data_IF_988696053538
#
_entry.id   IF_988696053538
#
_cell.length_a   1.000
_cell.length_b   1.000
_cell.length_c   1.000
_cell.angle_alpha   90.00
_cell.angle_beta   90.00
_cell.angle_gamma   90.00
#
_symmetry.space_group_name_H-M   'P 1'
#
loop_
_entity.id
_entity.type
_entity.pdbx_description
1 polymer ?
#
# COMPACT_ATOMS: atom_id res chain seq x y z
N UNK A 1 -7.52 16.83 30.29
CA UNK A 1 -8.47 15.37 29.47
C UNK A 1 -9.69 15.87 28.71
N UNK A 2 -9.39 16.18 27.46
CA UNK A 2 -10.88 16.32 26.89
C UNK A 2 -11.10 14.68 26.88
N UNK A 3 -12.45 14.72 27.47
CA UNK A 3 -13.11 13.77 27.07
C UNK A 3 -13.31 13.26 25.41
N UNK A 4 -12.57 11.98 24.82
CA UNK A 4 -12.20 11.39 23.78
C UNK A 4 -13.77 11.03 23.32
N UNK A 5 -14.40 11.92 22.30
CA UNK A 5 -15.57 11.62 21.81
C UNK A 5 -15.05 10.66 20.68
N UNK A 6 -15.64 9.44 20.42
CA UNK A 6 -15.79 8.48 19.57
C UNK A 6 -16.75 8.11 18.67
N UNK A 7 -16.75 7.85 17.33
CA UNK A 7 -17.37 8.00 16.56
C UNK A 7 -17.69 6.01 16.40
N UNK A 8 -19.40 5.83 16.69
CA UNK A 8 -19.67 4.48 16.29
C UNK A 8 -19.59 3.87 14.77
N UNK A 9 -19.37 2.59 14.78
CA UNK A 9 -19.42 2.16 13.38
C UNK A 9 -20.43 1.17 13.14
N UNK A 10 -21.07 1.77 12.82
CA UNK A 10 -22.75 1.02 11.95
C UNK A 10 -22.21 0.14 11.21
N UNK A 11 -21.54 -0.74 10.38
CA UNK A 11 -21.45 -1.13 9.25
C UNK A 11 -19.79 -1.48 9.24
N UNK A 12 -19.62 -2.36 8.66
CA UNK A 12 -18.04 -3.03 8.55
C UNK A 12 -17.98 -3.33 6.91
N UNK A 13 -17.48 -3.09 5.75
CA UNK A 13 -17.41 -3.59 4.95
C UNK A 13 -15.82 -4.39 4.73
N UNK A 14 -15.43 -5.31 3.33
CA UNK A 14 -14.22 -5.53 3.32
C UNK A 14 -14.10 -5.64 2.05
N UNK A 15 -13.70 -4.89 0.72
CA UNK A 15 -13.32 -5.35 -0.32
C UNK A 15 -12.07 -5.75 -0.95
N UNK A 16 -11.88 -7.22 -1.03
CA UNK A 16 -10.79 -7.61 -1.91
C UNK A 16 -10.27 -6.38 -3.09
N UNK A 17 -8.94 -6.18 -2.74
CA UNK A 17 -8.58 -5.13 -3.47
C UNK A 17 -7.85 -6.23 -4.94
N UNK A 18 -7.54 -7.15 -5.05
CA UNK A 18 -6.85 -7.80 -6.08
C UNK A 18 -6.71 -10.02 -5.89
N UNK A 19 -6.55 -10.34 -7.09
CA UNK A 19 -6.50 -11.66 -6.55
C UNK A 19 -5.15 -12.08 -6.04
N UNK A 20 -4.39 -11.28 -5.44
CA UNK A 20 -3.41 -11.65 -4.45
C UNK A 20 -3.67 -11.28 -3.07
N UNK A 21 -4.43 -10.79 -3.15
CA UNK A 21 -5.02 -10.54 -1.32
C UNK A 21 -4.33 -9.42 -0.37
N UNK A 22 -4.82 -8.33 -0.93
CA UNK A 22 -4.77 -7.28 0.17
C UNK A 22 -6.55 -6.62 0.11
N UNK A 23 -6.63 -6.61 1.08
CA UNK A 23 -8.33 -5.79 1.79
C UNK A 23 -8.10 -4.64 1.78
N UNK A 24 -9.26 -3.71 1.78
CA UNK A 24 -9.29 -2.35 2.59
C UNK A 24 -10.77 -2.94 3.16
N UNK A 25 -10.22 -2.46 4.40
CA UNK A 25 -11.48 -2.36 5.59
C UNK A 25 -12.14 -1.24 5.61
N UNK A 26 -13.39 -0.85 5.54
CA UNK A 26 -14.38 0.18 5.41
C UNK A 26 -15.10 0.06 6.64
N UNK A 27 -15.06 1.12 7.42
CA UNK A 27 -15.68 1.31 8.88
C UNK A 27 -16.58 2.55 8.37
N UNK A 28 -17.65 2.31 8.28
CA UNK A 28 -18.88 3.61 7.72
C UNK A 28 -19.18 3.73 9.68
N UNK A 29 -19.68 5.07 9.87
CA UNK A 29 -20.06 5.69 10.60
C UNK A 29 -21.88 6.15 10.53
N UNK A 30 -22.73 6.27 10.14
CA UNK A 30 -23.73 6.64 9.37
C UNK A 30 -24.41 7.83 10.40
N UNK A 31 -23.82 7.62 11.56
CA UNK A 31 -23.98 9.09 12.64
C UNK A 31 -23.53 10.07 12.33
N UNK A 32 -22.30 10.04 11.65
CA UNK A 32 -21.51 11.15 11.18
C UNK A 32 -21.28 11.38 9.50
N UNK A 33 -21.91 10.29 9.03
CA UNK A 33 -22.18 10.27 7.51
C UNK A 33 -20.62 10.17 6.97
N UNK A 34 -19.92 8.68 7.37
CA UNK A 34 -18.58 9.41 7.14
C UNK A 34 -18.17 7.49 7.04
N UNK A 35 -16.69 7.15 6.62
CA UNK A 35 -16.50 6.42 7.07
C UNK A 35 -14.47 6.26 6.94
N UNK A 36 -13.54 5.13 7.40
CA UNK A 36 -12.59 5.51 7.47
C UNK A 36 -12.22 3.58 6.52
N UNK A 37 -11.31 4.26 5.89
CA UNK A 37 -10.61 3.01 4.98
C UNK A 37 -9.15 2.70 5.30
N UNK A 38 -9.15 1.32 6.16
CA UNK A 38 -7.74 0.46 6.26
C UNK A 38 -7.07 0.02 5.19
N UNK A 39 -6.07 -0.37 4.84
CA UNK A 39 -5.34 -1.23 4.39
C UNK A 39 -4.97 -2.32 5.48
N UNK A 40 -5.39 -3.67 4.84
CA UNK A 40 -5.35 -4.51 5.87
C UNK A 40 -4.63 -6.04 4.65
N UNK A 41 -3.74 -7.07 5.00
CA UNK A 41 -3.04 -7.75 4.49
C UNK A 41 -3.94 -9.35 4.29
N UNK A 42 -3.51 -9.83 3.30
CA UNK A 42 -4.56 -11.69 3.09
C UNK A 42 -5.04 -12.11 3.80
N UNK A 43 -4.40 -12.42 4.61
CA UNK A 43 -4.92 -13.65 5.70
C UNK A 43 -5.49 -13.06 6.84
N UNK A 44 -5.11 -11.24 7.03
CA UNK A 44 -6.23 -10.59 8.19
C UNK A 44 -7.63 -10.60 7.26
N UNK A 45 -7.88 -10.22 5.93
CA UNK A 45 -8.70 -9.48 5.12
C UNK A 45 -10.03 -10.97 4.61
N UNK A 46 -8.73 -11.55 4.08
CA UNK A 46 -9.71 -13.33 4.14
C UNK A 46 -10.77 -13.66 5.36
N UNK A 47 -9.62 -13.35 6.50
CA UNK A 47 -10.80 -14.20 7.90
C UNK A 47 -11.98 -12.99 8.26
N UNK A 48 -11.91 -11.77 7.90
CA UNK A 48 -12.74 -10.56 8.05
C UNK A 48 -13.66 -11.09 6.88
N UNK A 49 -13.76 -11.26 5.93
CA UNK A 49 -14.13 -11.89 4.85
C UNK A 49 -15.54 -12.45 4.81
N UNK A 50 -14.85 -13.91 5.11
CA UNK A 50 -15.33 -15.13 5.33
C UNK A 50 -16.41 -15.30 6.76
N UNK A 51 -16.03 -14.35 7.62
CA UNK A 51 -17.14 -13.90 8.57
C UNK A 51 -18.17 -13.38 8.25
N UNK A 52 -17.54 -12.10 7.80
CA UNK A 52 -18.70 -11.24 7.23
C UNK A 52 -20.05 -11.77 6.24
N UNK A 53 -19.58 -12.50 5.78
CA UNK A 53 -20.25 -13.31 4.28
C UNK A 53 -20.69 -14.59 5.17
N UNK A 54 -20.81 -14.42 5.93
CA UNK A 54 -21.15 -16.15 7.03
C UNK A 54 -20.34 -17.85 6.30
N UNK A 55 -19.27 -17.52 5.96
CA UNK A 55 -19.00 -18.30 5.15
C UNK A 55 -18.38 -19.48 6.05
N UNK A 56 -18.69 -21.19 6.22
CA UNK A 56 -18.44 -21.42 6.92
C UNK A 56 -16.42 -22.61 6.89
N UNK A 57 -15.97 -22.53 7.39
CA UNK A 57 -14.88 -23.06 7.38
C UNK A 57 -14.69 -24.31 8.00
N UNK A 58 -13.71 -25.23 7.94
CA UNK A 58 -13.06 -26.46 8.04
C UNK A 58 -13.15 -26.80 9.63
N UNK A 59 -12.44 -25.71 9.91
CA UNK A 59 -11.69 -25.45 11.33
C UNK A 59 -11.86 -24.09 12.07
N UNK A 60 -11.88 -23.42 13.07
CA UNK A 60 -12.28 -22.72 13.61
C UNK A 60 -10.89 -21.69 13.31
N UNK A 61 -11.14 -20.41 12.39
CA UNK A 61 -9.60 -19.49 12.32
C UNK A 61 -9.08 -18.88 12.93
N UNK A 62 -8.21 -18.06 13.21
CA UNK A 62 -7.52 -17.37 14.14
C UNK A 62 -8.41 -16.00 15.06
N UNK A 63 -9.18 -15.33 14.55
CA UNK A 63 -10.44 -14.71 15.31
C UNK A 63 -11.45 -15.44 15.83
N UNK A 64 -12.00 -16.13 15.14
CA UNK A 64 -13.03 -17.11 15.84
C UNK A 64 -12.43 -17.93 16.86
N UNK A 65 -11.46 -18.36 17.09
CA UNK A 65 -10.62 -19.27 18.01
C UNK A 65 -10.61 -18.15 19.39
N UNK A 66 -10.10 -17.01 19.16
CA UNK A 66 -9.90 -15.72 19.98
C UNK A 66 -10.93 -15.65 20.84
N UNK A 67 -12.38 -15.20 19.74
CA UNK A 67 -13.51 -15.51 20.91
C UNK A 67 -14.09 -16.70 21.14
N UNK A 68 -13.75 -17.56 20.83
CA UNK A 68 -14.48 -19.11 21.87
C UNK A 68 -13.36 -19.28 22.76
N UNK A 69 -12.10 -18.55 22.96
CA UNK A 69 -11.31 -18.61 24.02
C UNK A 69 -11.65 -17.52 24.94
N UNK A 70 -11.72 -16.46 24.32
CA UNK A 70 -12.18 -15.53 25.85
C UNK A 70 -13.98 -15.74 26.31
N UNK A 71 -14.61 -15.96 25.76
CA UNK A 71 -16.01 -17.44 25.76
C UNK A 71 -15.34 -18.18 26.92
N UNK A 72 -14.64 -19.36 26.47
CA UNK A 72 -13.83 -20.00 27.38
C UNK A 72 -13.51 -19.97 29.04
N UNK A 73 -12.57 -18.62 28.56
CA UNK A 73 -12.14 -17.74 29.97
C UNK A 73 -13.30 -16.95 30.60
N UNK A 74 -14.29 -17.22 30.39
CA UNK A 74 -15.39 -15.82 30.65
C UNK A 74 -14.84 -14.80 30.98
N UNK A 75 -14.26 -13.99 29.48
CA UNK A 75 -13.80 -12.77 29.25
C UNK A 75 -14.71 -12.59 28.19
N UNK A 76 -15.21 -10.92 28.62
CA UNK A 76 -16.11 -10.07 27.86
C UNK A 76 -15.18 -9.11 26.92
N UNK A 77 -15.28 -9.00 25.80
CA UNK A 77 -14.44 -7.90 24.89
C UNK A 77 -15.72 -6.83 24.92
N UNK A 78 -15.51 -5.51 25.93
CA UNK A 78 -16.90 -4.78 25.87
C UNK A 78 -16.88 -3.60 24.41
N UNK A 79 -15.83 -3.68 23.58
CA UNK A 79 -15.48 -2.23 22.85
C UNK A 79 -14.15 -2.66 22.20
N UNK A 80 -13.79 -2.23 20.71
CA UNK A 80 -12.72 -1.79 20.02
C UNK A 80 -12.85 -0.45 19.43
N UNK A 81 -11.36 0.13 19.73
CA UNK A 81 -11.59 1.78 19.00
C UNK A 81 -10.07 1.88 18.37
N UNK A 82 -10.15 2.34 17.21
CA UNK A 82 -9.21 2.50 16.32
C UNK A 82 -9.07 4.01 16.64
N UNK A 83 -8.20 4.20 17.82
CA UNK A 83 -7.84 4.98 18.65
C UNK A 83 -6.78 6.06 17.86
N UNK A 84 -5.60 5.88 16.96
CA UNK A 84 -4.67 6.59 16.49
C UNK A 84 -4.07 6.13 15.13
N UNK A 85 -3.58 7.15 14.50
CA UNK A 85 -2.98 7.21 13.18
C UNK A 85 -1.23 7.64 13.30
N UNK A 86 0.04 6.86 13.66
CA UNK A 86 0.85 7.16 13.71
C UNK A 86 1.90 7.02 12.40
N UNK A 87 2.44 8.16 11.60
CA UNK A 87 3.11 8.25 10.25
C UNK A 87 1.90 7.78 9.22
N UNK A 88 1.68 6.50 9.01
CA UNK A 88 1.14 5.82 8.35
C UNK A 88 0.14 4.18 8.77
N UNK A 89 0.92 3.94 10.30
CA UNK A 89 0.06 2.70 11.00
C UNK A 89 -1.17 3.28 11.83
N UNK A 90 -2.40 2.22 11.03
CA UNK A 90 -3.33 2.23 12.83
C UNK A 90 -2.98 1.82 13.68
N UNK A 91 -3.65 2.54 14.86
CA UNK A 91 -3.60 1.19 16.14
C UNK A 91 -4.83 1.76 16.77
N UNK A 92 -5.46 0.39 16.91
CA UNK A 92 -6.73 0.00 17.83
C UNK A 92 -6.27 -0.47 19.38
N UNK A 93 -7.49 -0.21 20.30
CA UNK A 93 -7.61 -0.60 21.82
C UNK A 93 -8.73 -1.28 21.92
N UNK A 94 -8.64 -2.74 22.20
CA UNK A 94 -9.83 -3.55 22.73
C UNK A 94 -9.47 -3.60 24.54
N UNK A 95 -10.81 -3.18 24.98
CA UNK A 95 -11.35 -3.22 26.18
C UNK A 95 -11.97 -4.44 26.30
N UNK A 96 -11.01 -5.12 27.82
CA UNK A 96 -11.32 -6.71 27.91
C UNK A 96 -12.03 -6.60 29.07
N UNK A 97 -13.77 -6.94 30.18
CA UNK A 97 -13.80 -7.32 31.19
C UNK A 97 -13.48 -8.55 31.45
N UNK A 98 -13.12 -9.19 32.69
CA UNK A 98 -13.41 -10.47 33.40
C UNK A 98 -13.89 -10.07 35.03
N UNK A 99 -14.78 -10.39 34.85
CA UNK A 99 -15.77 -9.99 36.24
C UNK A 99 -15.67 -8.19 36.38
N UNK A 100 -15.22 -7.91 37.31
CA UNK A 100 -15.05 -6.64 38.18
C UNK A 100 -13.58 -5.99 37.05
N UNK A 101 -12.71 -6.53 36.61
CA UNK A 101 -11.65 -5.64 36.02
C UNK A 101 -11.74 -5.77 34.59
N UNK A 102 -11.85 -4.13 34.14
CA UNK A 102 -11.16 -3.97 32.96
C UNK A 102 -9.75 -3.91 32.53
N UNK A 103 -9.45 -4.61 31.70
CA UNK A 103 -8.32 -3.83 30.79
C UNK A 103 -7.95 -3.59 29.37
N UNK A 104 -7.27 -2.97 28.98
CA UNK A 104 -7.14 -2.74 27.65
C UNK A 104 -5.72 -2.85 26.68
N UNK A 105 -5.79 -3.64 25.87
CA UNK A 105 -5.20 -4.26 25.14
C UNK A 105 -4.60 -3.01 23.73
N UNK A 106 -3.44 -2.85 23.31
CA UNK A 106 -3.28 -2.16 22.19
C UNK A 106 -2.98 -3.18 21.13
N UNK A 107 -3.19 -3.12 19.71
CA UNK A 107 -3.31 -4.04 18.34
C UNK A 107 -3.41 -3.44 17.31
N UNK A 108 -3.72 -3.98 16.11
CA UNK A 108 -3.63 -3.47 15.17
C UNK A 108 -5.27 -3.90 14.68
N UNK A 109 -5.34 -3.01 14.06
CA UNK A 109 -7.32 -2.70 13.63
C UNK A 109 -7.90 -4.12 12.98
N UNK A 110 -7.20 -4.71 12.23
CA UNK A 110 -7.55 -6.20 11.63
C UNK A 110 -8.06 -7.26 12.52
N UNK A 111 -6.99 -7.19 13.68
CA UNK A 111 -7.18 -8.24 14.91
C UNK A 111 -8.55 -8.08 16.20
N UNK A 112 -8.33 -6.28 16.19
CA UNK A 112 -9.35 -6.30 16.87
C UNK A 112 -10.97 -5.77 16.45
N UNK A 113 -10.88 -6.19 15.20
CA UNK A 113 -12.13 -5.92 14.36
C UNK A 113 -12.91 -7.10 14.41
N UNK A 114 -11.76 -7.94 13.87
CA UNK A 114 -11.65 -9.23 14.06
C UNK A 114 -12.39 -10.14 14.80
N UNK A 115 -12.31 -9.84 15.99
CA UNK A 115 -12.88 -10.32 16.95
C UNK A 115 -13.61 -9.67 17.71
N UNK A 116 -13.95 -8.30 17.78
CA UNK A 116 -15.29 -7.56 17.74
C UNK A 116 -16.35 -7.89 16.76
N UNK A 117 -16.02 -8.36 15.13
CA UNK A 117 -17.24 -9.41 14.49
C UNK A 117 -17.69 -10.86 15.00
N UNK A 118 -17.24 -11.66 15.49
CA UNK A 118 -17.41 -12.57 16.34
C UNK A 118 -17.92 -12.43 17.72
N UNK A 119 -17.75 -11.27 18.27
CA UNK A 119 -17.88 -11.50 19.82
C UNK A 119 -19.29 -10.45 19.71
N UNK A 120 -19.86 -9.97 18.72
CA UNK A 120 -20.40 -9.15 18.44
C UNK A 120 -20.56 -7.94 19.57
N UNK A 121 -19.50 -7.47 19.47
CA UNK A 121 -19.02 -6.31 20.30
C UNK A 121 -18.51 -4.70 19.58
N UNK A 122 -19.05 -3.64 20.24
CA UNK A 122 -19.57 -2.35 19.34
C UNK A 122 -17.68 -2.35 18.84
N UNK A 123 -17.46 -1.22 17.49
CA UNK A 123 -16.56 -0.99 16.81
C UNK A 123 -16.97 0.66 17.09
N UNK A 124 -15.71 1.46 17.32
CA UNK A 124 -15.32 2.93 17.42
C UNK A 124 -13.98 3.15 16.66
N UNK A 125 -14.28 4.29 15.98
CA UNK A 125 -12.98 4.85 15.61
C UNK A 125 -12.83 6.50 16.43
N UNK A 126 -12.34 6.96 16.51
CA UNK A 126 -11.62 8.37 17.63
C UNK A 126 -12.11 9.36 16.72
N UNK A 127 -12.72 10.27 17.25
CA UNK A 127 -13.80 11.39 15.97
C UNK A 127 -12.60 12.05 15.52
N UNK A 128 -11.08 12.60 16.24
CA UNK A 128 -10.67 13.08 15.27
C UNK A 128 -9.50 12.85 14.43
N UNK A 129 -9.62 11.06 14.94
CA UNK A 129 -9.01 10.47 13.60
C UNK A 129 -9.92 9.88 12.45
N UNK A 130 -10.95 10.34 12.71
CA UNK A 130 -12.22 10.26 11.64
C UNK A 130 -12.50 11.23 11.04
N UNK A 131 -12.08 12.30 11.34
CA UNK A 131 -12.43 13.63 10.91
C UNK A 131 -11.21 13.81 9.97
N UNK A 132 -9.78 13.81 10.36
CA UNK A 132 -8.85 13.65 9.41
C UNK A 132 -8.39 12.87 8.74
N UNK A 133 -9.07 11.18 8.70
CA UNK A 133 -8.81 10.50 7.91
C UNK A 133 -9.70 9.75 6.98
N UNK A 134 -10.94 10.15 7.50
CA UNK A 134 -12.25 9.39 6.99
C UNK A 134 -12.50 10.57 5.73
N UNK A 135 -13.70 9.61 5.18
CA UNK A 135 -14.12 10.68 4.04
C UNK A 135 -15.24 10.19 3.87
N UNK A 136 -16.35 11.51 3.46
CA UNK A 136 -17.92 11.77 3.38
C UNK A 136 -18.49 10.41 2.60
N UNK A 137 -19.70 9.79 3.98
CA UNK A 137 -20.68 8.77 3.04
C UNK A 137 -22.30 9.50 2.48
N UNK A 138 -22.47 9.89 1.34
CA UNK A 138 -23.43 10.63 0.98
C UNK A 138 -24.80 10.42 2.36
N UNK A 139 -25.78 11.06 2.28
CA UNK A 139 -26.84 10.27 3.03
C UNK A 139 -28.16 9.85 2.17
N UNK A 140 -28.09 10.24 0.95
CA UNK A 140 -28.88 10.02 0.09
C UNK A 140 -28.23 8.55 -0.64
N UNK A 141 -27.40 8.27 -0.84
CA UNK A 141 -26.57 6.96 -1.61
C UNK A 141 -27.32 5.51 0.24
N UNK A 142 -28.08 4.68 -0.86
CA UNK A 142 -27.77 3.13 -0.19
C UNK A 142 -26.61 2.91 0.26
N UNK A 143 -26.31 2.30 1.29
CA UNK A 143 -24.67 1.92 1.34
C UNK A 143 -24.15 0.34 0.47
N UNK A 144 -25.15 -0.32 0.02
CA UNK A 144 -25.16 -1.50 -0.53
C UNK A 144 -24.79 -0.78 -2.57
N UNK A 145 -25.63 0.40 -2.68
CA UNK A 145 -25.17 0.53 -3.68
C UNK A 145 -24.01 1.50 -4.08
N UNK A 146 -23.67 2.32 -3.21
CA UNK A 146 -22.06 2.94 -2.59
C UNK A 146 -21.05 1.79 -2.91
N UNK A 147 -21.14 1.17 -1.92
CA UNK A 147 -19.90 -0.14 -1.94
C UNK A 147 -20.16 -0.73 -3.33
N UNK A 148 -21.10 -1.57 -3.90
CA UNK A 148 -21.24 -1.71 -5.54
C UNK A 148 -20.21 -0.59 -6.44
N UNK A 149 -20.51 0.28 -6.15
CA UNK A 149 -20.47 1.78 -7.14
C UNK A 149 -18.40 1.79 -7.14
N UNK A 150 -18.26 1.65 -5.64
CA UNK A 150 -16.90 1.41 -5.07
C UNK A 150 -16.04 0.69 -5.65
N UNK A 151 -16.78 -0.69 -5.56
CA UNK A 151 -16.14 -1.44 -6.41
C UNK A 151 -15.62 -1.38 -7.83
N UNK A 152 -16.95 -1.02 -8.18
CA UNK A 152 -16.41 -0.98 -9.91
C UNK A 152 -15.78 0.23 -10.24
N UNK A 153 -15.13 1.18 -9.19
CA UNK A 153 -14.88 2.27 -9.64
C UNK A 153 -13.37 1.93 -9.11
N UNK A 154 -12.79 1.25 -7.87
CA UNK A 154 -11.44 0.85 -7.75
C UNK A 154 -11.27 -0.37 -9.03
N UNK A 155 -12.37 -0.86 -9.53
CA UNK A 155 -11.72 -2.09 -10.69
C UNK A 155 -11.50 -1.30 -11.60
N UNK A 156 -11.93 -0.07 -11.78
CA UNK A 156 -11.70 0.64 -13.16
C UNK A 156 -10.32 1.22 -13.02
N UNK A 157 -9.73 2.07 -11.92
CA UNK A 157 -8.66 2.63 -11.65
C UNK A 157 -7.83 1.71 -12.00
N UNK A 158 -7.86 -0.04 -11.30
CA UNK A 158 -7.11 -0.70 -11.65
C UNK A 158 -7.09 -1.03 -13.11
N UNK A 159 -7.90 -1.39 -13.89
CA UNK A 159 -7.95 -1.24 -15.26
C UNK A 159 -6.73 -0.11 -16.21
N UNK A 160 -7.03 1.22 -15.66
CA UNK A 160 -6.90 2.16 -16.04
C UNK A 160 -5.38 2.23 -15.90
N UNK A 161 -4.39 1.68 -14.61
CA UNK A 161 -3.33 1.11 -14.67
C UNK A 161 -2.62 0.34 -15.50
N UNK A 162 -3.85 -0.89 -14.97
CA UNK A 162 -3.19 -1.90 -16.49
C UNK A 162 -3.32 -1.19 -17.85
N UNK A 163 -3.87 -0.32 -18.30
CA UNK A 163 -3.94 0.36 -19.66
C UNK A 163 -2.82 1.19 -19.59
N UNK A 164 -2.24 1.95 -18.71
CA UNK A 164 -0.67 2.29 -18.40
C UNK A 164 0.65 1.40 -18.72
N UNK A 165 0.41 0.16 -18.28
CA UNK A 165 1.47 -0.92 -18.30
C UNK A 165 1.26 -1.21 -19.85
N UNK A 166 0.07 -1.58 -20.09
CA UNK A 166 -0.11 -1.95 -21.59
C UNK A 166 0.68 -1.38 -22.87
N UNK A 167 0.60 0.21 -22.39
CA UNK A 167 1.03 1.75 -23.29
C UNK A 167 2.18 1.79 -23.40
N UNK A 168 2.76 1.54 -22.06
CA UNK A 168 3.99 1.37 -21.56
C UNK A 168 4.91 0.18 -22.96
N UNK A 169 4.47 -0.80 -22.31
CA UNK A 169 4.37 -2.12 -23.14
C UNK A 169 4.62 -2.08 -24.99
N UNK A 170 3.52 -1.41 -25.86
CA UNK A 170 3.49 -1.45 -26.58
C UNK A 170 4.01 0.18 -27.03
N UNK A 171 4.81 0.56 -26.74
CA UNK A 171 5.34 2.10 -27.63
C UNK A 171 4.50 3.14 -27.87
N UNK A 172 3.49 3.13 -27.14
CA UNK A 172 2.24 3.95 -27.44
C UNK A 172 2.71 5.57 -26.39
N UNK A 173 3.20 5.13 -25.50
CA UNK A 173 3.83 5.83 -24.13
C UNK A 173 5.12 6.95 -24.89
N UNK A 174 4.57 7.48 -25.75
CA UNK A 174 5.37 8.76 -26.39
C UNK A 174 6.28 10.05 -25.53
N UNK A 175 5.70 9.48 -23.98
CA UNK A 175 6.38 10.97 -23.32
C UNK A 175 7.41 10.01 -22.78
N UNK A 176 7.74 8.69 -22.51
CA UNK A 176 9.06 8.27 -21.65
C UNK A 176 10.18 7.86 -22.69
N UNK A 177 11.67 7.85 -22.32
CA UNK A 177 12.31 7.42 -23.11
C UNK A 177 12.44 5.86 -23.15
N UNK A 178 13.26 5.57 -23.39
CA UNK A 178 13.19 4.08 -23.81
C UNK A 178 14.12 3.20 -22.57
N UNK A 179 15.23 3.88 -21.70
CA UNK A 179 15.51 3.47 -20.31
C UNK A 179 14.44 3.98 -19.68
N UNK A 180 13.44 5.19 -19.80
CA UNK A 180 12.57 5.04 -17.95
C UNK A 180 11.14 4.12 -18.46
N UNK A 181 10.93 3.38 -19.91
CA UNK A 181 9.95 2.40 -19.50
C UNK A 181 10.70 1.02 -19.54
N UNK A 182 11.66 0.50 -19.47
CA UNK A 182 13.08 -0.37 -18.97
C UNK A 182 13.11 -0.20 -17.41
N UNK A 183 12.86 1.19 -16.74
CA UNK A 183 13.00 1.13 -15.60
C UNK A 183 11.24 0.88 -14.15
N UNK A 184 10.82 1.21 -15.37
CA UNK A 184 9.18 0.94 -14.81
C UNK A 184 9.10 -0.31 -15.13
N UNK A 185 9.51 -0.93 -16.25
CA UNK A 185 8.92 -2.43 -16.49
C UNK A 185 9.81 -2.99 -15.53
N UNK A 186 11.05 -3.22 -15.16
CA UNK A 186 11.99 -3.72 -14.21
C UNK A 186 11.24 -3.19 -12.77
N UNK A 187 10.88 -2.77 -12.54
CA UNK A 187 10.16 -2.18 -11.14
C UNK A 187 8.87 -3.14 -11.09
N UNK A 188 7.79 -2.73 -12.23
CA UNK A 188 6.59 -3.79 -11.95
C UNK A 188 7.13 -5.89 -12.70
N UNK A 189 7.92 -5.74 -13.15
CA UNK A 189 8.82 -7.51 -12.80
C UNK A 189 9.19 -7.61 -11.72
N UNK A 190 9.85 -6.50 -11.00
CA UNK A 190 10.18 -7.49 -9.44
C UNK A 190 9.34 -7.20 -8.55
N UNK A 191 8.29 -6.50 -8.89
CA UNK A 191 7.03 -6.43 -7.74
C UNK A 191 6.15 -7.78 -8.24
N UNK A 192 6.11 -8.15 -9.56
CA UNK A 192 5.73 -9.65 -9.80
C UNK A 192 6.13 -10.88 -9.24
N UNK A 193 7.78 -10.51 -9.72
CA UNK A 193 8.68 -11.82 -8.92
C UNK A 193 8.43 -12.21 -7.78
N UNK A 194 8.31 -10.80 -6.62
CA UNK A 194 7.93 -10.76 -5.09
C UNK A 194 6.96 -11.11 -5.09
N UNK A 195 5.79 -11.53 -5.78
CA UNK A 195 4.76 -11.71 -5.85
C UNK A 195 3.55 -10.48 -5.30
N UNK A 196 4.29 -9.22 -5.08
CA UNK A 196 3.57 -8.10 -4.48
C UNK A 196 2.82 -7.94 -5.77
N UNK A 197 1.96 -7.32 -5.11
CA UNK A 197 0.61 -7.05 -6.35
C UNK A 197 0.42 -5.22 -6.30
N UNK A 198 1.50 -4.51 -5.83
CA UNK A 198 2.08 -3.05 -6.01
C UNK A 198 3.18 -2.96 -5.82
N UNK A 199 3.52 -2.39 -7.03
CA UNK A 199 4.78 -1.28 -7.59
C UNK A 199 4.80 -0.38 -6.41
N UNK A 200 5.71 -0.15 -5.66
CA UNK A 200 5.86 1.36 -4.79
C UNK A 200 7.24 2.07 -5.22
N UNK A 201 7.58 2.76 -5.20
CA UNK A 201 8.96 3.80 -5.04
C UNK A 201 10.10 3.44 -4.95
N UNK A 202 10.30 1.78 -4.25
CA UNK A 202 11.77 0.92 -3.84
C UNK A 202 11.47 0.25 -5.04
N UNK A 203 10.37 -0.55 -5.87
CA UNK A 203 10.52 -0.84 -6.87
C UNK A 203 11.27 -0.26 -8.45
N UNK A 204 10.57 1.19 -8.59
CA UNK A 204 11.14 1.79 -9.47
C UNK A 204 12.63 2.30 -8.97
N UNK A 205 12.93 2.38 -7.75
CA UNK A 205 14.28 2.61 -7.14
C UNK A 205 15.64 1.39 -7.66
N UNK A 206 15.02 0.72 -7.96
CA UNK A 206 15.41 -1.00 -8.22
C UNK A 206 15.46 -1.03 -9.56
N UNK A 207 14.66 -0.72 -10.20
CA UNK A 207 14.09 -0.77 -11.67
C UNK A 207 15.13 0.34 -12.45
N UNK A 208 15.13 1.70 -12.08
CA UNK A 208 16.38 2.28 -12.35
C UNK A 208 18.04 1.98 -11.85
N UNK A 209 18.19 1.44 -11.00
CA UNK A 209 19.70 0.72 -11.20
C UNK A 209 19.54 -0.42 -11.99
N UNK A 210 18.37 -1.13 -11.80
CA UNK A 210 18.71 -2.31 -12.67
C UNK A 210 18.86 -2.33 -14.18
N UNK A 211 18.06 -1.33 -15.09
CA UNK A 211 18.52 -0.93 -16.27
C UNK A 211 20.00 -0.62 -16.71
N UNK A 212 20.17 -0.22 -15.79
CA UNK A 212 22.14 -0.01 -16.04
C UNK A 212 22.69 1.30 -16.60
N UNK A 213 21.49 1.75 -17.53
CA UNK A 213 22.23 2.31 -18.83
C UNK A 213 21.91 3.97 -18.77
N UNK A 214 20.94 4.29 -18.21
CA UNK A 214 20.40 5.78 -17.91
C UNK A 214 21.05 6.23 -16.76
N UNK A 215 20.96 7.75 -16.65
CA UNK A 215 22.12 8.69 -15.84
C UNK A 215 21.25 8.49 -14.73
N UNK A 216 19.95 8.12 -14.48
CA UNK A 216 19.71 7.44 -12.74
C UNK A 216 20.25 6.36 -12.35
N UNK A 217 21.01 4.81 -13.08
CA UNK A 217 21.22 4.25 -12.99
C UNK A 217 23.01 4.54 -12.32
N UNK A 218 23.72 5.37 -13.30
CA UNK A 218 24.87 6.52 -13.25
C UNK A 218 25.72 7.20 -11.89
N UNK A 219 24.11 7.98 -11.75
CA UNK A 219 24.32 9.22 -10.10
C UNK A 219 24.41 7.93 -9.50
N UNK A 220 23.27 7.30 -9.19
CA UNK A 220 22.84 6.09 -8.05
C UNK A 220 24.39 5.26 -7.70
N UNK A 221 24.85 4.58 -8.80
CA UNK A 221 26.11 4.39 -8.94
C UNK A 221 27.46 4.86 -8.02
N UNK A 222 27.34 6.42 -8.56
CA UNK A 222 28.25 7.18 -8.38
C UNK A 222 28.49 7.45 -6.71
N UNK A 223 27.30 7.35 -5.91
CA UNK A 223 26.59 7.56 -4.11
C UNK A 223 27.01 6.12 -3.62
N UNK A 224 27.78 4.75 -4.54
CA UNK A 224 27.62 3.88 -3.68
C UNK A 224 26.03 2.77 -3.51
N UNK A 225 25.09 3.22 -4.19
CA UNK A 225 24.08 2.56 -4.58
C UNK A 225 24.06 1.89 -5.43
N UNK A 226 24.08 0.75 -5.43
CA UNK A 226 24.10 -0.65 -6.25
C UNK A 226 22.75 -1.66 -6.30
N UNK A 227 22.52 -2.73 -7.20
CA UNK A 227 21.22 -3.54 -6.83
C UNK A 227 21.68 -4.51 -5.45
N UNK A 228 23.10 -4.78 -5.14
CA UNK A 228 23.17 -5.52 -4.07
C UNK A 228 23.35 -4.97 -3.02
N UNK A 229 23.65 -3.11 -2.62
CA UNK A 229 23.31 -3.00 -1.56
C UNK A 229 22.10 -2.38 -1.68
N UNK A 230 21.03 -2.14 -2.17
CA UNK A 230 19.59 -1.81 -2.38
C UNK A 230 19.25 -3.17 -1.73
N UNK A 231 19.43 -4.57 -2.04
CA UNK A 231 18.83 -5.67 -1.89
C UNK A 231 19.18 -5.73 -0.66
N UNK A 232 20.56 -5.81 0.42
CA UNK A 232 20.77 -5.93 1.55
C UNK A 232 19.85 -5.27 2.63
N UNK A 233 19.60 -3.71 2.23
CA UNK A 233 18.78 -3.01 3.04
C UNK A 233 17.26 -3.31 3.00
N UNK A 234 17.00 -3.42 1.77
CA UNK A 234 15.43 -3.82 1.12
C UNK A 234 14.51 -5.00 2.02
N UNK A 235 15.83 -6.66 2.19
CA UNK A 235 15.49 -7.55 2.72
C UNK A 235 15.28 -7.18 4.45
N UNK A 236 16.24 -5.93 4.92
CA UNK A 236 16.06 -5.94 6.62
C UNK A 236 14.87 -5.08 6.48
N UNK A 237 14.44 -4.20 5.89
CA UNK A 237 13.34 -3.74 5.61
C UNK A 237 11.76 -3.95 5.38
N UNK A 238 11.66 -4.82 4.73
CA UNK A 238 10.31 -5.21 3.97
C UNK A 238 10.24 -6.73 4.46
N UNK A 239 11.40 -7.48 4.86
CA UNK A 239 10.96 -9.01 5.61
C UNK A 239 10.98 -9.95 4.13
N UNK A 240 11.01 -9.38 2.99
CA UNK A 240 11.53 -9.92 1.67
C UNK A 240 12.71 -10.31 0.77
N UNK A 241 13.01 -11.47 1.04
CA UNK A 241 14.10 -11.89 -0.23
C UNK A 241 13.89 -11.64 -1.72
N UNK A 242 14.68 -10.84 -2.31
CA UNK A 242 15.03 -10.25 -3.54
C UNK A 242 15.80 -11.69 -3.64
N UNK A 243 15.37 -12.60 -4.02
CA UNK A 243 16.28 -14.53 -4.07
C UNK A 243 16.89 -13.92 -5.58
N UNK A 244 18.24 -14.02 -5.31
CA UNK A 244 19.24 -13.75 -6.98
C UNK A 244 18.75 -14.12 -7.84
N UNK A 245 18.34 -13.20 -8.66
CA UNK A 245 17.96 -13.14 -9.88
C UNK A 245 18.93 -13.76 -10.81
N UNK A 246 19.03 -15.06 -11.27
CA UNK A 246 19.84 -15.58 -12.75
C UNK A 246 19.18 -15.16 -14.08
N UNK A 247 19.82 -14.40 -14.56
CA UNK A 247 19.18 -13.71 -15.58
C UNK A 247 18.47 -14.82 -16.58
N UNK A 248 18.72 -16.24 -16.61
CA UNK A 248 18.63 -16.98 -17.55
C UNK A 248 17.41 -18.20 -16.93
N UNK A 249 16.06 -17.47 -16.24
CA UNK A 249 15.02 -18.31 -15.96
C UNK A 249 13.34 -17.39 -16.19
N UNK A 250 14.14 -16.28 -16.93
CA UNK A 250 12.82 -15.65 -17.24
C UNK A 250 12.24 -16.61 -18.72
N UNK A 251 11.71 -17.79 -18.56
CA UNK A 251 10.68 -18.55 -19.07
C UNK A 251 9.75 -17.80 -19.37
N UNK A 252 9.22 -17.37 -20.96
CA UNK A 252 8.09 -16.60 -20.94
C UNK A 252 6.58 -17.60 -20.87
N UNK A 253 6.54 -18.16 -20.08
CA UNK A 253 5.26 -19.18 -19.33
C UNK A 253 4.85 -18.95 -17.98
N UNK A 254 4.41 -18.37 -18.12
CA UNK A 254 3.01 -17.76 -17.31
C UNK A 254 2.28 -17.49 -18.14
N UNK A 255 1.78 -18.04 -18.70
CA UNK A 255 0.39 -17.72 -20.20
C UNK A 255 -1.00 -17.89 -19.51
N UNK A 256 -0.70 -17.00 -18.69
CA UNK A 256 -2.37 -16.93 -17.62
C UNK A 256 -2.44 -15.17 -17.86
N UNK A 257 -3.49 -15.04 -18.63
CA UNK A 257 -3.73 -13.59 -19.06
C UNK A 257 -4.82 -13.00 -18.04
N UNK A 258 -5.16 -13.75 -16.76
CA UNK A 258 -5.97 -13.37 -15.95
C UNK A 258 -5.30 -13.27 -14.90
N UNK A 259 -3.38 -13.67 -14.70
CA UNK A 259 -2.89 -13.22 -13.71
C UNK A 259 -3.19 -11.61 -13.07
N UNK A 260 -2.64 -11.04 -12.05
CA UNK A 260 -3.17 -9.46 -11.55
C UNK A 260 -2.12 -8.74 -11.99
N UNK A 261 -1.44 -7.87 -13.04
CA UNK A 261 -0.86 -6.92 -12.94
C UNK A 261 0.00 -6.72 -11.83
N UNK A 262 0.79 -6.14 -10.92
CA UNK A 262 1.45 -5.05 -10.19
C UNK A 262 0.90 -4.08 -10.15
N UNK A 263 0.34 -3.04 -9.36
CA UNK A 263 -0.31 -1.66 -9.47
C UNK A 263 0.50 -0.65 -8.97
N UNK A 264 0.54 0.28 -9.32
CA UNK A 264 1.14 1.82 -8.99
C UNK A 264 0.21 2.31 -7.85
N UNK A 265 1.42 2.37 -6.79
CA UNK A 265 1.00 3.03 -5.61
C UNK A 265 0.83 4.63 -5.93
N UNK A 266 -0.22 4.92 -5.36
CA UNK A 266 -0.62 6.54 -5.08
C UNK A 266 0.62 7.21 -5.08
N UNK A 267 1.55 6.86 -4.10
CA UNK A 267 2.80 7.81 -4.09
C UNK A 267 3.61 6.86 -5.19
N UNK A 268 3.78 6.19 -5.92
CA UNK A 268 4.56 6.08 -6.95
C UNK A 268 3.94 7.18 -8.28
N UNK A 269 2.13 6.82 -8.65
CA UNK A 269 2.23 7.82 -9.34
C UNK A 269 2.34 9.10 -9.08
N UNK A 270 2.32 9.80 -7.67
CA UNK A 270 2.67 11.13 -7.30
C UNK A 270 4.23 11.67 -8.11
N UNK A 271 5.17 10.56 -7.89
CA UNK A 271 6.74 10.26 -7.99
C UNK A 271 6.56 10.59 -9.89
N UNK A 272 5.45 9.61 -10.82
CA UNK A 272 5.56 10.13 -11.87
C UNK A 272 5.00 11.25 -12.61
N UNK A 273 4.42 11.99 -11.50
CA UNK A 273 3.66 13.73 -12.21
C UNK A 273 4.60 14.56 -11.20
N UNK A 274 5.67 14.01 -10.37
CA UNK A 274 6.75 15.30 -10.33
C UNK A 274 7.66 14.83 -11.45
N UNK A 275 8.11 13.81 -11.70
CA UNK A 275 8.85 13.57 -13.02
C UNK A 275 8.62 14.32 -14.48
N UNK A 276 7.67 14.42 -14.31
CA UNK A 276 6.67 15.52 -15.58
C UNK A 276 6.94 16.63 -15.37
N UNK A 277 6.48 17.41 -14.00
CA UNK A 277 6.93 18.18 -13.91
C UNK A 277 8.38 18.78 -14.15
N UNK A 278 9.24 17.97 -13.45
CA UNK A 278 10.75 17.72 -14.09
C UNK A 278 11.28 18.01 -15.01
N UNK A 279 10.74 17.17 -15.80
CA UNK A 279 10.91 17.45 -17.49
C UNK A 279 10.23 18.38 -18.29
N UNK A 280 9.23 19.26 -17.72
CA UNK A 280 8.82 20.18 -18.41
C UNK A 280 9.53 21.26 -17.81
N UNK A 281 9.89 21.46 -16.82
CA UNK A 281 11.16 22.56 -16.14
C UNK A 281 12.19 22.76 -16.60
N UNK A 282 13.05 21.03 -17.18
CA UNK A 282 14.13 21.20 -18.04
C UNK A 282 14.15 21.37 -19.48
N UNK A 283 12.58 21.72 -20.09
CA UNK A 283 12.48 21.59 -21.60
C UNK A 283 12.70 20.25 -22.27
N UNK A 284 12.59 18.62 -21.49
CA UNK A 284 12.94 17.83 -22.00
C UNK A 284 11.67 16.95 -23.15
N UNK A 285 12.11 16.61 -24.22
CA UNK A 285 11.08 16.23 -25.05
C UNK A 285 10.11 15.17 -24.23
N UNK A 286 11.00 14.15 -23.68
CA UNK A 286 10.99 12.70 -23.10
C UNK A 286 11.54 12.59 -21.48
N UNK A 287 10.62 11.94 -20.20
CA UNK A 287 10.55 11.48 -19.52
C UNK A 287 11.49 10.39 -19.29
N UNK A 288 13.04 10.92 -19.06
CA UNK A 288 14.17 10.57 -18.93
C UNK A 288 14.31 9.47 -17.35
N UNK A 289 15.06 8.73 -17.33
CA UNK A 289 15.32 7.52 -15.93
C UNK A 289 15.90 9.16 -14.96
N UNK A 290 16.32 10.20 -14.97
CA UNK A 290 16.68 11.27 -14.06
C UNK A 290 15.72 11.84 -13.50
N UNK A 291 14.57 12.05 -14.20
CA UNK A 291 13.36 12.66 -13.97
C UNK A 291 12.46 11.94 -13.39
N UNK A 292 12.56 10.52 -13.69
CA UNK A 292 12.20 9.52 -12.62
C UNK A 292 13.18 9.57 -11.34
N UNK A 293 14.36 9.35 -11.17
CA UNK A 293 15.02 9.55 -9.64
C UNK A 293 14.47 10.90 -9.04
N UNK A 294 14.58 12.21 -9.98
CA UNK A 294 14.34 13.20 -9.59
C UNK A 294 12.77 13.56 -8.65
N UNK A 295 11.91 12.86 -9.39
CA UNK A 295 10.54 12.51 -8.51
C UNK A 295 10.29 11.93 -7.38
N UNK A 296 11.21 10.98 -7.05
CA UNK A 296 11.28 10.19 -6.46
C UNK A 296 12.12 10.87 -4.94
N UNK A 297 12.99 11.98 -5.22
CA UNK A 297 13.59 12.63 -4.06
C UNK A 297 12.65 13.97 -3.78
N UNK A 298 12.15 14.23 -4.63
CA UNK A 298 10.63 15.48 -4.62
C UNK A 298 9.58 15.01 -3.86
N UNK A 299 8.99 13.76 -4.43
CA UNK A 299 8.11 13.11 -3.28
C UNK A 299 8.60 12.64 -1.72
N UNK A 300 10.04 12.00 -1.76
CA UNK A 300 10.48 12.73 -0.39
C UNK A 300 10.20 11.99 0.81
N UNK A 301 9.09 10.93 0.70
CA UNK A 301 8.14 10.41 2.18
C UNK A 301 8.33 8.23 1.32
N UNK A 302 8.59 8.34 0.03
CA UNK A 302 8.51 7.33 -0.15
C UNK A 302 9.67 6.22 0.45
N UNK A 303 9.50 4.77 0.18
CA UNK A 303 10.24 3.50 0.56
C UNK A 303 11.65 3.85 0.15
N UNK A 304 11.71 4.18 -1.06
CA UNK A 304 12.82 4.21 -1.89
C UNK A 304 13.92 5.63 -1.27
N UNK A 305 13.16 6.84 -1.04
CA UNK A 305 14.15 7.69 0.08
C UNK A 305 14.60 7.20 0.96
N UNK A 306 13.36 6.19 1.64
CA UNK A 306 13.69 5.25 3.46
C UNK A 306 15.02 4.79 2.88
N UNK A 307 15.08 4.06 1.43
CA UNK A 307 16.25 2.98 1.42
C UNK A 307 17.63 3.75 0.89
N UNK A 308 17.65 4.78 0.51
CA UNK A 308 18.55 5.46 -0.01
C UNK A 308 19.48 5.98 1.38
N UNK A 309 18.32 6.40 2.25
CA UNK A 309 18.83 7.41 3.75
C UNK A 309 19.67 6.11 4.41
N UNK A 310 18.71 5.02 4.69
CA UNK A 310 19.42 3.56 5.16
C UNK A 310 20.56 3.42 4.45
N UNK A 311 21.58 3.36 3.37
CA UNK A 311 21.87 3.54 2.97
C UNK A 311 23.66 4.35 3.03
N UNK A 312 22.74 5.28 3.48
CA UNK A 312 23.77 6.50 4.23
C UNK A 312 23.54 7.50 2.87
N UNK A 313 22.92 7.62 1.62
CA UNK A 313 23.29 8.80 0.52
C UNK A 313 22.35 10.23 0.94
N UNK A 314 23.29 11.06 0.42
CA UNK A 314 23.34 12.50 0.92
C UNK A 314 22.04 12.95 0.15
N UNK A 315 20.61 13.08 0.34
CA UNK A 315 19.45 13.77 -0.83
C UNK A 315 20.12 14.91 -1.53
N UNK A 316 20.05 15.57 -0.39
CA UNK A 316 20.16 17.24 -1.11
C UNK A 316 21.24 17.24 -2.34
N UNK A 317 22.84 16.26 -2.18
CA UNK A 317 23.46 16.21 -2.63
C UNK A 317 23.49 15.78 -3.86
N UNK A 318 22.64 14.52 -3.91
CA UNK A 318 22.20 13.84 -5.14
C UNK A 318 21.31 14.54 -5.98
N UNK A 319 20.24 15.23 -5.18
CA UNK A 319 19.56 15.93 -6.15
C UNK A 319 19.86 17.01 -6.74
N UNK A 320 20.93 17.88 -6.18
CA UNK A 320 21.61 18.64 -7.16
C UNK A 320 22.69 18.25 -8.58
N UNK A 321 23.07 16.68 -8.03
CA UNK A 321 24.10 16.14 -8.99
C UNK A 321 22.79 15.87 -10.16
N UNK A 322 21.54 15.64 -9.81
CA UNK A 322 20.40 15.34 -11.10
C UNK A 322 20.11 16.26 -11.86
N UNK A 323 20.20 17.59 -10.86
CA UNK A 323 19.54 18.82 -12.11
C UNK A 323 20.45 19.11 -12.98
N UNK A 324 22.03 18.92 -12.33
CA UNK A 324 23.01 19.01 -13.27
C UNK A 324 23.42 18.05 -14.21
N UNK A 325 23.33 17.32 -14.36
CA UNK A 325 22.95 15.83 -15.27
C UNK A 325 21.91 16.57 -16.31
N UNK A 326 20.91 16.98 -15.68
CA UNK A 326 19.71 17.53 -16.88
C UNK A 326 19.84 18.27 -17.53
N UNK A 327 21.03 19.78 -16.96
CA UNK A 327 21.29 21.13 -17.79
C UNK A 327 22.32 20.92 -18.77
N UNK A 328 22.74 19.54 -18.80
CA UNK A 328 24.25 19.24 -19.87
C UNK A 328 23.80 18.35 -21.12
N UNK A 329 21.89 17.98 -21.06
CA UNK A 329 21.81 17.45 -22.17
C UNK A 329 21.08 18.94 -23.18
#
# INVERSE_FOLDING_TARGET
KREKTMAGISTVKVLGSTPRSNYILYLFSTEQQRYLRIWIGAHEGEQIRLQLEEIATARPMTYRYFADFLRAMEIQLESVTVARLHESTFYAVSQFRNGAVVKELDGRPSDAIGMALHTGSPIFVDDELLTNNGEDFPDDVELEQWFADEIERIRQEQLAVAGLHIELLKGESADFSPYARIALLGAMGLAHFLHLNYVGTEHLLWGLIHENSGVAAQLLHAVGVTTLTLNQVAVVRLGVLPKTIEVEEIKAESSDPTAPTPQFVPRLMQVIELAKVAKEETNAEQIDTEHLLLGILREGKGMAVTLLQDLGVDLPALEKQILAAISKK
#
